data_IF_067041528227
#
_entry.id   IF_067041528227
#
_cell.length_a   1.000
_cell.length_b   1.000
_cell.length_c   1.000
_cell.angle_alpha   90.00
_cell.angle_beta   90.00
_cell.angle_gamma   90.00
#
_symmetry.space_group_name_H-M   'P 1'
#
loop_
_entity.id
_entity.type
_entity.pdbx_description
1 polymer ?
#
# COMPACT_ATOMS: atom_id res chain seq x y z
N UNK A 1 6.87 0.61 24.48
CA UNK A 1 7.83 1.01 23.40
C UNK A 1 7.81 -0.48 22.60
N UNK A 2 7.96 -1.39 23.04
CA UNK A 2 8.17 -2.33 21.71
C UNK A 2 6.85 -2.87 21.26
N UNK A 3 5.95 -2.76 22.08
CA UNK A 3 4.32 -3.09 21.35
C UNK A 3 4.28 -1.88 20.25
N UNK A 4 4.28 -0.77 20.57
CA UNK A 4 4.41 0.54 19.86
C UNK A 4 5.37 0.44 18.10
N UNK A 5 6.74 0.16 18.17
CA UNK A 5 7.31 0.04 17.36
C UNK A 5 6.53 -1.34 16.54
N UNK A 6 5.95 -2.17 17.07
CA UNK A 6 5.60 -3.36 16.59
C UNK A 6 3.83 -3.23 15.77
N UNK A 7 3.98 -1.94 16.16
CA UNK A 7 2.55 -1.66 15.18
C UNK A 7 2.78 -0.54 14.08
N UNK A 8 4.10 -0.15 14.52
CA UNK A 8 4.53 0.75 13.18
C UNK A 8 5.16 0.41 12.07
N UNK A 9 5.53 -0.62 12.80
CA UNK A 9 6.02 -2.01 11.66
C UNK A 9 5.03 -2.70 10.42
N UNK A 10 3.88 -3.03 11.37
CA UNK A 10 2.87 -3.24 10.75
C UNK A 10 2.15 -2.78 10.25
N UNK A 11 1.73 -1.07 10.49
CA UNK A 11 0.85 -0.09 9.94
C UNK A 11 1.90 0.38 8.63
N UNK A 12 2.75 0.21 8.23
CA UNK A 12 4.05 0.47 7.64
C UNK A 12 3.66 -0.37 6.19
N UNK A 13 3.78 -1.94 7.02
CA UNK A 13 3.91 -3.15 6.02
C UNK A 13 2.26 -3.64 5.38
N UNK A 14 1.40 -3.12 6.31
CA UNK A 14 0.14 -3.22 5.85
C UNK A 14 -0.55 -1.83 4.37
N UNK A 15 0.38 -0.62 5.13
CA UNK A 15 0.12 0.05 3.92
C UNK A 15 0.49 0.09 2.57
N UNK A 16 1.75 -0.08 2.19
CA UNK A 16 2.59 -1.17 1.44
C UNK A 16 1.72 -2.23 0.60
N UNK A 17 1.57 -2.93 1.40
CA UNK A 17 0.49 -3.73 0.43
C UNK A 17 -1.19 -3.44 0.07
N UNK A 18 -1.39 -2.45 0.44
CA UNK A 18 -2.38 -2.11 0.08
C UNK A 18 -2.54 -1.06 -0.93
N UNK A 19 -1.18 -0.88 -1.08
CA UNK A 19 -0.65 0.03 -2.59
C UNK A 19 -0.38 -0.88 -3.69
N UNK A 20 0.43 -2.11 -3.40
CA UNK A 20 0.36 -2.80 -4.31
C UNK A 20 -0.85 -3.33 -5.05
N UNK A 21 -1.50 -3.89 -3.71
CA UNK A 21 -3.17 -4.56 -4.46
C UNK A 21 -3.60 -3.21 -5.34
N UNK A 22 -3.61 -1.96 -4.75
CA UNK A 22 -4.13 -1.11 -5.71
C UNK A 22 -3.27 -0.81 -7.51
N UNK A 23 -2.17 -1.04 -7.08
CA UNK A 23 -1.40 -0.99 -8.76
C UNK A 23 -1.79 -1.72 -9.18
N UNK A 24 -2.05 -3.00 -8.71
CA UNK A 24 -2.25 -4.10 -9.41
C UNK A 24 -3.72 -4.41 -10.16
N UNK A 25 -4.77 -4.03 -9.05
CA UNK A 25 -5.94 -3.69 -9.47
C UNK A 25 -6.26 -2.37 -10.86
N UNK A 26 -5.41 -1.66 -10.78
CA UNK A 26 -5.57 -0.42 -11.62
C UNK A 26 -5.12 -1.08 -12.97
N UNK A 27 -3.84 -1.58 -12.91
CA UNK A 27 -3.19 -2.59 -14.60
C UNK A 27 -4.33 -2.99 -14.85
N UNK A 28 -4.96 -4.17 -13.89
CA UNK A 28 -5.59 -4.98 -14.50
C UNK A 28 -7.10 -4.05 -15.30
N UNK A 29 -7.90 -3.57 -14.78
CA UNK A 29 -8.58 -2.13 -15.56
C UNK A 29 -7.85 -1.52 -16.47
N UNK A 30 -6.98 -1.08 -16.11
CA UNK A 30 -6.17 -0.44 -17.50
C UNK A 30 -6.15 -1.50 -18.67
N UNK A 31 -5.71 -2.67 -18.58
CA UNK A 31 -5.59 -4.22 -19.67
C UNK A 31 -6.91 -4.35 -20.20
N UNK A 32 -7.75 -4.56 -19.09
CA UNK A 32 -9.33 -4.48 -19.76
C UNK A 32 -9.96 -3.53 -20.47
N UNK A 33 -9.83 -2.32 -20.19
CA UNK A 33 -10.27 -1.31 -21.03
C UNK A 33 -9.52 -1.47 -22.22
N UNK A 34 -8.10 -1.93 -22.09
CA UNK A 34 -7.83 -2.18 -23.72
C UNK A 34 -7.70 -3.23 -24.41
N UNK A 35 -7.97 -4.16 -24.08
CA UNK A 35 -8.33 -5.45 -24.61
C UNK A 35 -7.06 -6.50 -24.23
N UNK A 36 -6.63 -6.02 -23.68
CA UNK A 36 -4.59 -6.71 -23.18
C UNK A 36 -5.38 -7.88 -22.07
N UNK A 37 -4.31 -9.08 -21.93
CA UNK A 37 -4.11 -10.14 -21.14
C UNK A 37 -3.57 -9.38 -19.79
N UNK A 38 -4.28 -10.21 -18.84
CA UNK A 38 -3.80 -9.90 -17.84
C UNK A 38 -2.28 -10.19 -17.30
N UNK A 39 -1.63 -11.05 -17.70
CA UNK A 39 -0.18 -11.32 -17.68
C UNK A 39 0.66 -10.61 -17.78
N UNK A 40 0.69 -9.46 -18.83
CA UNK A 40 1.26 -8.33 -19.35
C UNK A 40 1.24 -7.27 -18.14
N UNK A 41 0.98 -7.70 -16.88
CA UNK A 41 1.47 -6.61 -16.06
C UNK A 41 2.45 -6.54 -15.48
N UNK A 42 3.61 -5.68 -15.78
CA UNK A 42 5.29 -5.15 -15.31
C UNK A 42 4.84 -5.29 -13.68
N UNK A 43 5.30 -5.75 -13.07
CA UNK A 43 5.15 -6.12 -11.36
C UNK A 43 5.94 -5.15 -11.29
N UNK A 44 7.58 -4.96 -11.99
CA UNK A 44 8.41 -4.49 -11.61
C UNK A 44 8.53 -3.07 -11.59
N UNK A 45 7.64 -2.31 -12.25
CA UNK A 45 7.64 -0.99 -12.49
C UNK A 45 6.81 -0.41 -11.37
N UNK A 46 6.15 -1.34 -10.38
CA UNK A 46 5.77 -0.71 -8.98
C UNK A 46 6.59 -0.73 -7.97
N UNK A 47 8.41 -1.13 -8.00
CA UNK A 47 9.42 -0.56 -7.63
C UNK A 47 10.40 0.40 -7.83
N UNK A 48 10.21 0.27 -9.22
CA UNK A 48 11.44 1.36 -10.06
C UNK A 48 10.79 2.57 -10.47
N UNK A 49 9.20 2.47 -10.62
CA UNK A 49 8.63 3.92 -11.13
C UNK A 49 7.87 5.00 -10.48
N UNK A 50 7.70 4.28 -8.64
CA UNK A 50 7.35 4.99 -8.29
C UNK A 50 7.75 6.42 -7.68
N UNK A 51 6.53 7.24 -7.90
CA UNK A 51 6.99 8.74 -8.05
C UNK A 51 6.95 9.58 -6.49
N UNK A 52 7.60 10.36 -6.18
CA UNK A 52 7.71 11.02 -4.97
C UNK A 52 6.37 11.40 -4.12
N UNK A 53 5.75 11.50 -5.50
CA UNK A 53 4.17 11.84 -4.84
C UNK A 53 3.21 10.20 -4.08
N UNK A 54 3.91 9.84 -4.76
CA UNK A 54 3.09 7.76 -4.57
C UNK A 54 3.84 7.36 -2.84
N UNK A 55 4.92 7.61 -2.77
CA UNK A 55 5.90 7.42 -2.02
C UNK A 55 4.64 8.28 -0.18
N UNK A 56 4.91 9.97 -1.01
CA UNK A 56 3.52 10.44 0.17
C UNK A 56 2.67 9.68 0.75
N UNK A 57 1.78 9.37 -0.23
CA UNK A 57 0.71 8.59 -0.27
C UNK A 57 0.79 7.53 -0.01
N UNK A 58 1.73 6.80 0.33
CA UNK A 58 1.42 5.80 0.73
C UNK A 58 2.22 5.87 2.23
N UNK A 59 3.42 6.57 2.71
CA UNK A 59 3.23 7.34 3.75
C UNK A 59 2.57 7.58 4.75
N UNK A 60 1.32 8.53 3.89
CA UNK A 60 0.23 8.62 4.55
C UNK A 60 -1.30 7.97 5.13
N UNK A 61 -1.06 6.97 4.04
CA UNK A 61 -1.97 5.33 4.28
C UNK A 61 -1.49 5.18 5.54
N UNK A 62 -0.16 4.41 5.12
CA UNK A 62 0.33 3.96 6.55
C UNK A 62 0.39 4.76 7.51
N UNK A 63 0.27 5.77 7.83
CA UNK A 63 0.11 6.57 9.09
C UNK A 63 -1.56 6.52 9.67
N UNK A 64 -2.61 6.64 8.55
CA UNK A 64 -3.70 6.29 9.09
C UNK A 64 -4.15 4.73 9.69
N UNK A 65 -3.18 4.07 9.40
CA UNK A 65 -3.57 2.40 9.67
C UNK A 65 -2.92 2.79 11.04
N UNK A 66 -2.01 3.00 10.81
CA UNK A 66 -1.33 3.49 12.52
C UNK A 66 -2.00 4.19 13.58
N UNK A 67 -2.51 4.50 13.19
CA UNK A 67 -3.25 5.76 14.47
C UNK A 67 -5.04 5.06 14.78
N UNK A 68 -5.14 4.58 13.05
CA UNK A 68 -6.42 3.62 13.67
C UNK A 68 -6.12 2.47 14.72
N UNK A 69 -5.32 1.65 14.36
CA UNK A 69 -4.55 0.58 15.34
C UNK A 69 -3.91 0.81 16.70
N UNK A 70 -3.39 1.85 16.53
CA UNK A 70 -3.04 2.25 17.79
C UNK A 70 -3.89 2.74 18.77
N UNK A 71 -5.28 3.91 18.27
CA UNK A 71 -6.32 4.07 19.03
C UNK A 71 -6.88 2.61 19.70
N UNK A 72 -7.44 1.61 18.54
CA UNK A 72 -8.21 0.34 19.08
C UNK A 72 -7.37 -0.57 20.02
N UNK A 73 -6.09 0.13 20.09
CA UNK A 73 -5.05 -0.72 21.20
C UNK A 73 -4.71 0.15 22.48
N UNK A 74 -4.98 1.30 22.46
CA UNK A 74 -5.69 1.90 23.61
C UNK A 74 -6.90 2.12 24.58
N UNK A 75 -7.82 1.38 23.85
CA UNK A 75 -9.27 0.71 24.34
C UNK A 75 -9.35 -0.35 24.78
N UNK A 76 -7.81 -1.37 24.76
CA UNK A 76 -7.80 -2.65 25.39
C UNK A 76 -7.14 -2.62 26.52
#
# INVERSE_FOLDING_TARGET
MKKIIFIFIFSAFAGIILMFIMFLLANVFYNINQGRCFYQIDLFSFFTETTVREIYFWIFVSAMYFIIIYLRYKDY
#
